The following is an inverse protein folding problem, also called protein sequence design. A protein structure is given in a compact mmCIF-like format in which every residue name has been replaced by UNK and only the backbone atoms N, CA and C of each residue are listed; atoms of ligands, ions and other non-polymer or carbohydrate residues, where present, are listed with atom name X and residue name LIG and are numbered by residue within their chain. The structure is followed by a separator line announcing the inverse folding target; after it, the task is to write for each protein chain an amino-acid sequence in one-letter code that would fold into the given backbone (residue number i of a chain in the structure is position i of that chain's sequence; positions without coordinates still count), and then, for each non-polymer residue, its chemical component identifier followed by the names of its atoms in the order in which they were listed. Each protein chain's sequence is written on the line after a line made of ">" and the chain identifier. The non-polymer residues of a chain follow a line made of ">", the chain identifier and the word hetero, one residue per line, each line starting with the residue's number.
data_IF_832651926337
#
_entry.id   IF_832651926337
#
_cell.length_a   1.000
_cell.length_b   1.000
_cell.length_c   1.000
_cell.angle_alpha   90.00
_cell.angle_beta   90.00
_cell.angle_gamma   90.00
#
_symmetry.space_group_name_H-M   'P 1'
#
loop_
_entity.id
_entity.type
_entity.pdbx_description
1 polymer ?
#
# COMPACT_ATOMS: atom_id res chain seq x y z
N UNK A 1 21.79 -7.44 -15.28
CA UNK A 1 20.29 -8.02 -15.66
C UNK A 1 19.71 -7.93 -14.25
N UNK A 2 18.78 -6.79 -13.96
CA UNK A 2 17.87 -6.71 -12.78
C UNK A 2 16.43 -7.04 -13.29
N UNK A 3 15.96 -8.03 -13.14
CA UNK A 3 14.51 -8.81 -14.02
C UNK A 3 13.66 -7.80 -12.75
N UNK A 4 13.18 -6.64 -12.89
CA UNK A 4 11.82 -6.22 -12.13
C UNK A 4 10.91 -7.25 -12.38
N UNK A 5 10.19 -7.70 -11.38
CA UNK A 5 9.30 -8.69 -11.58
C UNK A 5 7.77 -7.66 -12.15
N UNK A 6 7.32 -8.45 -12.98
CA UNK A 6 5.91 -7.91 -13.74
C UNK A 6 5.01 -8.12 -12.61
N UNK A 7 4.42 -7.44 -12.15
CA UNK A 7 3.16 -7.55 -11.38
C UNK A 7 2.16 -7.54 -12.06
N UNK A 8 1.52 -8.18 -12.18
CA UNK A 8 -0.16 -8.55 -13.04
C UNK A 8 -0.97 -8.23 -12.05
N UNK A 9 -1.51 -6.66 -11.97
CA UNK A 9 -2.48 -6.32 -11.23
C UNK A 9 -4.02 -6.90 -11.56
N UNK A 10 -4.18 -8.18 -11.11
CA UNK A 10 -5.37 -8.83 -11.35
C UNK A 10 -6.45 -8.12 -10.05
N UNK A 11 -7.12 -7.29 -10.58
CA UNK A 11 -7.96 -6.52 -10.37
C UNK A 11 -9.34 -7.57 -9.27
N UNK A 12 -8.79 -8.11 -8.08
CA UNK A 12 -9.69 -9.11 -7.06
C UNK A 12 -10.05 -7.62 -6.26
N UNK A 13 -11.68 -7.41 -6.09
CA UNK A 13 -12.03 -6.94 -5.53
C UNK A 13 -11.98 -7.26 -3.83
N UNK A 14 -11.00 -7.04 -3.54
CA UNK A 14 -10.71 -7.73 -2.35
C UNK A 14 -11.14 -7.63 -0.96
N UNK A 15 -11.77 -8.19 -0.07
CA UNK A 15 -12.54 -8.91 0.94
C UNK A 15 -11.54 -8.37 2.45
N UNK A 16 -10.16 -8.04 1.65
CA UNK A 16 -9.04 -8.46 3.12
C UNK A 16 -8.75 -7.05 3.53
N UNK A 17 -8.88 -7.06 5.09
CA UNK A 17 -8.78 -6.25 6.32
C UNK A 17 -6.52 -6.03 6.62
N UNK A 18 -6.30 -4.62 7.12
CA UNK A 18 -5.05 -4.52 7.20
C UNK A 18 -4.18 -5.46 8.35
N UNK A 19 -5.40 -6.42 8.79
CA UNK A 19 -4.96 -7.36 9.46
C UNK A 19 -4.84 -9.17 9.21
N UNK A 20 -5.02 -8.90 7.73
CA UNK A 20 -4.94 -10.21 6.84
C UNK A 20 -3.07 -10.03 6.27
N UNK A 21 -2.53 -9.18 6.72
CA UNK A 21 -1.21 -8.65 6.18
C UNK A 21 0.00 -8.74 7.01
N UNK A 22 1.12 -9.39 6.82
CA UNK A 22 2.51 -9.21 7.62
C UNK A 22 3.29 -7.95 7.02
N UNK A 23 3.96 -7.68 7.92
CA UNK A 23 4.65 -6.46 7.53
C UNK A 23 6.03 -7.03 7.41
N UNK A 24 7.06 -6.84 6.15
CA UNK A 24 8.09 -7.35 5.79
C UNK A 24 9.31 -6.02 6.19
N UNK A 25 9.11 -5.43 5.37
CA UNK A 25 10.07 -4.34 5.83
C UNK A 25 9.75 -2.70 4.73
N UNK A 26 10.30 -1.72 6.06
CA UNK A 26 10.36 -0.40 5.09
C UNK A 26 10.97 -0.48 4.04
N UNK A 27 10.27 0.24 2.63
CA UNK A 27 11.53 0.61 1.55
C UNK A 27 11.65 2.00 1.19
N UNK A 28 10.52 2.76 2.13
CA UNK A 28 11.26 4.41 2.00
C UNK A 28 10.10 5.27 2.72
N UNK A 29 10.88 6.30 3.41
CA UNK A 29 10.45 7.61 4.28
C UNK A 29 10.13 8.61 3.66
N UNK A 30 8.86 9.09 3.32
CA UNK A 30 8.89 10.86 2.65
C UNK A 30 8.02 11.99 3.30
N UNK A 31 7.79 12.85 3.07
CA UNK A 31 7.01 13.31 3.20
C UNK A 31 5.18 13.70 2.93
N UNK A 32 5.13 12.10 2.37
CA UNK A 32 4.04 11.75 1.97
C UNK A 32 3.83 10.71 2.57
N UNK A 33 4.80 9.98 3.91
CA UNK A 33 4.51 8.70 4.25
C UNK A 33 5.52 8.06 4.28
N UNK A 34 4.94 6.46 4.62
CA UNK A 34 5.93 5.54 4.53
C UNK A 34 5.17 4.48 3.40
N UNK A 35 6.05 3.94 2.56
CA UNK A 35 6.06 2.72 1.20
C UNK A 35 6.62 1.27 2.89
N UNK A 36 5.96 0.85 2.59
CA UNK A 36 5.93 -0.82 2.98
C UNK A 36 5.96 -2.21 2.28
N UNK A 37 6.65 -3.14 2.09
CA UNK A 37 6.16 -4.44 1.54
C UNK A 37 5.34 -5.12 2.91
N UNK A 38 4.53 -5.70 2.03
CA UNK A 38 3.41 -6.47 3.48
C UNK A 38 3.58 -7.54 2.53
N UNK A 39 3.30 -8.92 3.25
CA UNK A 39 2.63 -10.32 2.99
C UNK A 39 1.71 -10.06 3.24
N UNK A 40 0.39 -11.06 2.05
CA UNK A 40 -0.30 -11.51 2.27
C UNK A 40 -0.99 -12.62 3.26
N UNK A 41 -1.02 -12.94 4.43
CA UNK A 41 -0.73 -13.94 5.43
C UNK A 41 -1.43 -15.60 4.52
N UNK A 42 -2.92 -15.33 3.73
CA UNK A 42 -3.52 -16.25 3.51
C UNK A 42 -2.22 -17.25 2.19
N UNK A 43 -1.75 -16.08 1.48
CA UNK A 43 -0.81 -16.48 0.16
C UNK A 43 0.23 -16.97 0.03
N UNK A 44 0.78 -15.62 0.76
CA UNK A 44 2.08 -15.12 0.73
C UNK A 44 2.56 -14.28 0.00
N UNK A 45 1.59 -13.81 -1.06
CA UNK A 45 1.70 -13.02 -1.90
C UNK A 45 2.01 -11.41 -1.61
N UNK A 46 3.05 -10.95 -2.25
CA UNK A 46 3.68 -9.47 -1.71
C UNK A 46 3.08 -8.23 -2.21
N UNK A 47 2.61 -7.28 -1.77
CA UNK A 47 1.96 -6.23 -1.32
C UNK A 47 2.57 -5.25 -1.31
N UNK A 48 2.60 -3.96 -1.72
CA UNK A 48 3.00 -2.44 -1.94
C UNK A 48 2.03 -1.66 -0.98
N UNK A 49 2.40 -1.47 0.54
CA UNK A 49 1.24 -0.35 1.33
C UNK A 49 2.06 1.02 1.96
N UNK A 50 1.06 1.88 0.80
CA UNK A 50 1.33 3.26 1.59
C UNK A 50 0.82 3.98 2.66
N UNK A 51 1.52 3.91 3.86
CA UNK A 51 0.99 4.77 5.34
C UNK A 51 1.09 5.91 5.17
N UNK A 52 -0.09 6.29 5.25
CA UNK A 52 -0.19 8.09 5.36
C UNK A 52 -0.26 8.30 6.99
N UNK A 53 0.26 9.79 7.22
CA UNK A 53 -0.30 10.45 8.42
C UNK A 53 -1.88 10.62 8.63
N UNK A 54 -2.75 9.99 9.46
CA UNK A 54 -3.75 10.09 9.46
C UNK A 54 -4.04 10.52 10.62
N UNK A 55 -3.34 12.05 11.11
CA UNK A 55 -3.65 12.50 12.53
C UNK A 55 -4.03 14.32 12.21
N UNK A 56 -3.67 14.80 11.08
CA UNK A 56 -4.08 16.04 10.77
C UNK A 56 -5.10 16.26 9.76
N UNK A 57 -6.06 17.39 10.04
CA UNK A 57 -7.36 17.29 8.63
C UNK A 57 -6.46 17.25 7.60
N UNK A 58 -5.42 18.65 7.35
CA UNK A 58 -5.29 18.62 5.90
C UNK A 58 -4.48 17.59 4.96
N UNK A 59 -3.80 16.77 5.92
CA UNK A 59 -3.05 15.27 5.72
C UNK A 59 -4.48 14.07 5.29
N UNK A 60 -5.15 14.10 6.02
CA UNK A 60 -6.32 13.57 6.14
C UNK A 60 -7.27 13.80 4.65
N UNK A 61 -7.40 14.95 3.97
CA UNK A 61 -7.93 15.23 3.12
C UNK A 61 -7.01 15.01 2.15
N UNK A 62 -5.56 15.60 1.78
CA UNK A 62 -4.82 14.67 1.09
C UNK A 62 -4.70 13.26 0.64
N UNK A 63 -5.07 13.20 1.68
CA UNK A 63 -4.57 11.23 1.44
C UNK A 63 -6.12 10.75 0.73
N UNK A 64 -7.65 11.56 1.43
CA UNK A 64 -8.54 10.91 0.83
C UNK A 64 -8.44 11.85 -1.34
N UNK A 65 -7.92 12.58 -1.26
CA UNK A 65 -7.74 13.27 -2.97
C UNK A 65 -6.56 12.06 -3.73
N UNK A 66 -5.71 11.47 -2.95
CA UNK A 66 -4.87 10.53 -3.29
C UNK A 66 -5.81 9.43 -3.72
N UNK A 67 -6.66 8.53 -3.16
CA UNK A 67 -7.46 7.68 -2.77
C UNK A 67 -8.26 7.97 -4.43
N UNK A 68 -9.41 9.15 -4.05
CA UNK A 68 -9.74 9.47 -5.31
C UNK A 68 -9.31 9.43 -6.80
N UNK A 69 -8.00 9.43 -6.82
CA UNK A 69 -7.48 10.19 -8.22
C UNK A 69 -7.19 8.40 -8.81
N UNK A 70 -6.85 7.53 -7.63
CA UNK A 70 -6.50 6.49 -7.92
C UNK A 70 -7.81 5.48 -8.26
N UNK A 71 -8.99 5.77 -7.87
CA UNK A 71 -9.85 5.12 -8.26
C UNK A 71 -10.39 5.47 -9.80
N UNK A 72 -10.02 6.83 -10.41
CA UNK A 72 -10.67 7.09 -11.53
C UNK A 72 -10.09 6.39 -12.53
#
# INVERSE_FOLDING_TARGET
>A
MHVIPQFDIEEENSTHCYADYEFVKELSSGAFGRVLIMNLKQTGEPFVMKRVPFKDPIKIQMAMQEVDMLLK
#
